data_IF_470869282414
#
_entry.id   IF_470869282414
#
_cell.length_a   1.000
_cell.length_b   1.000
_cell.length_c   1.000
_cell.angle_alpha   90.00
_cell.angle_beta   90.00
_cell.angle_gamma   90.00
#
_symmetry.space_group_name_H-M   'P 1'
#
loop_
_entity.id
_entity.type
_entity.pdbx_description
1 polymer ?
#
# COMPACT_ATOMS: atom_id res chain seq x y z
N UNK A 1 -17.79 -21.54 30.57
CA UNK A 1 -16.88 -20.88 29.95
C UNK A 1 -17.16 -19.51 29.57
N UNK A 2 -16.87 -18.24 30.37
CA UNK A 2 -16.72 -17.06 29.38
C UNK A 2 -16.60 -17.30 28.52
N UNK A 3 -17.65 -16.30 27.01
CA UNK A 3 -17.03 -15.89 25.95
C UNK A 3 -15.90 -14.82 26.14
N UNK A 4 -14.65 -15.33 25.18
CA UNK A 4 -13.40 -14.49 25.20
C UNK A 4 -14.14 -12.96 25.36
N UNK A 5 -14.04 -11.92 25.73
CA UNK A 5 -14.44 -10.45 25.55
C UNK A 5 -13.51 -9.83 24.18
N UNK A 6 -15.03 -9.52 23.59
CA UNK A 6 -13.89 -9.06 21.70
C UNK A 6 -13.14 -7.76 22.08
N UNK A 7 -11.57 -7.86 21.14
CA UNK A 7 -10.89 -6.83 21.05
C UNK A 7 -11.55 -5.57 20.96
N UNK A 8 -10.95 -4.56 21.80
CA UNK A 8 -11.60 -2.98 21.37
C UNK A 8 -10.80 -1.93 20.83
N UNK A 9 -11.83 -0.43 20.39
CA UNK A 9 -10.66 0.10 19.61
C UNK A 9 -8.99 0.13 19.93
N UNK A 10 -9.25 0.35 21.27
CA UNK A 10 -7.90 0.50 22.27
C UNK A 10 -6.98 -0.59 22.18
N UNK A 11 -7.27 -1.51 22.16
CA UNK A 11 -6.58 -2.83 22.26
C UNK A 11 -6.34 -2.75 20.68
N UNK A 12 -6.52 -2.81 19.58
CA UNK A 12 -6.29 -2.59 18.20
C UNK A 12 -5.63 -1.01 18.18
N UNK A 13 -5.32 -0.43 18.90
CA UNK A 13 -4.64 1.05 18.68
C UNK A 13 -3.17 0.43 19.37
N UNK A 14 -3.48 -0.07 20.40
CA UNK A 14 -1.90 -0.99 20.96
C UNK A 14 -1.19 -1.65 20.48
N UNK A 15 -2.36 -2.59 19.48
CA UNK A 15 -1.36 -3.12 18.58
C UNK A 15 -1.02 -2.42 17.74
N UNK A 16 -1.60 -1.78 16.91
CA UNK A 16 -0.65 -0.72 15.79
C UNK A 16 -0.01 -0.28 16.18
N UNK A 17 0.57 0.30 17.49
CA UNK A 17 1.68 0.85 18.28
C UNK A 17 2.79 0.07 18.11
N UNK A 18 2.62 -1.27 18.54
CA UNK A 18 3.33 -2.39 18.69
C UNK A 18 4.00 -2.82 17.09
N UNK A 19 3.55 -2.33 16.28
CA UNK A 19 3.56 -2.57 14.65
C UNK A 19 5.01 -1.66 14.67
N UNK A 20 4.85 -0.19 15.00
CA UNK A 20 5.76 0.74 15.16
C UNK A 20 7.15 0.25 15.90
N UNK A 21 7.16 0.30 17.13
CA UNK A 21 7.72 0.33 18.55
C UNK A 21 8.40 -1.34 18.54
N UNK A 22 8.18 -2.53 17.72
CA UNK A 22 8.47 -3.33 17.17
C UNK A 22 9.89 -3.20 15.96
N UNK A 23 9.70 -1.79 15.24
CA UNK A 23 10.59 -1.85 14.17
C UNK A 23 9.63 -2.39 12.85
N UNK A 24 8.77 -2.95 12.98
CA UNK A 24 8.05 -4.18 11.71
C UNK A 24 7.86 -3.20 10.43
N UNK A 25 7.29 -1.88 11.11
CA UNK A 25 7.27 -1.53 9.86
C UNK A 25 8.32 -0.98 9.00
N UNK A 26 9.33 -0.14 10.19
CA UNK A 26 10.83 0.07 9.22
C UNK A 26 10.86 -0.95 8.20
N UNK A 27 11.31 -2.14 8.84
CA UNK A 27 11.32 -3.02 8.34
C UNK A 27 11.14 -3.46 6.71
N UNK A 28 10.10 -3.61 7.09
CA UNK A 28 9.21 -3.69 5.52
C UNK A 28 8.82 -2.83 5.25
N UNK A 29 9.11 -1.51 5.29
CA UNK A 29 9.18 -0.41 4.19
C UNK A 29 10.75 -0.35 3.39
N UNK A 30 11.33 -0.84 4.27
CA UNK A 30 13.22 -0.87 4.17
C UNK A 30 12.88 -1.71 2.37
N UNK A 31 12.48 -3.50 2.97
CA UNK A 31 12.68 -3.87 2.06
C UNK A 31 11.47 -3.47 0.61
N UNK A 32 10.53 -2.91 1.07
CA UNK A 32 9.93 -2.42 -0.24
C UNK A 32 10.37 -0.92 -1.26
N UNK A 33 11.22 -0.24 -0.36
CA UNK A 33 11.99 0.87 -1.05
C UNK A 33 13.51 0.26 -1.69
N UNK A 34 13.98 -0.75 -1.64
CA UNK A 34 15.08 -1.33 -1.94
C UNK A 34 14.59 -1.48 -3.40
N UNK A 35 13.68 -1.90 -3.86
CA UNK A 35 13.17 -2.10 -4.82
C UNK A 35 13.05 -1.01 -5.57
N UNK A 36 14.02 -0.27 -7.16
CA UNK A 36 13.84 0.75 -7.47
C UNK A 36 13.02 0.68 -8.36
N UNK A 37 11.79 1.25 -8.11
CA UNK A 37 10.44 1.00 -8.95
C UNK A 37 10.17 2.53 -9.74
N UNK A 38 11.48 2.96 -9.76
CA UNK A 38 11.32 4.09 -11.28
C UNK A 38 10.71 4.21 -12.33
N UNK A 39 8.96 4.66 -12.18
CA UNK A 39 8.45 4.18 -13.69
C UNK A 39 8.88 4.92 -14.90
N UNK A 40 9.71 6.45 -14.71
CA UNK A 40 10.21 7.02 -15.35
C UNK A 40 11.31 6.49 -16.53
N UNK A 41 11.54 5.39 -15.79
CA UNK A 41 13.12 4.67 -16.10
C UNK A 41 12.50 3.41 -16.83
N UNK A 42 12.10 3.11 -18.27
CA UNK A 42 11.98 2.20 -19.48
C UNK A 42 12.60 0.66 -19.17
N UNK A 43 14.57 1.01 -18.27
CA UNK A 43 15.09 -0.12 -17.66
C UNK A 43 14.42 -1.09 -16.82
N UNK A 44 13.45 -0.09 -16.07
CA UNK A 44 12.75 -0.68 -14.29
C UNK A 44 11.61 -1.53 -14.54
N UNK A 45 11.13 -1.37 -15.62
CA UNK A 45 10.12 -2.05 -16.20
C UNK A 45 9.73 -3.69 -15.37
N UNK A 46 10.83 -4.77 -15.63
CA UNK A 46 10.69 -5.86 -14.73
C UNK A 46 10.87 -5.66 -13.28
N UNK A 47 10.94 -4.29 -12.79
CA UNK A 47 11.33 -4.23 -11.27
C UNK A 47 10.11 -3.90 -10.94
N UNK A 48 8.91 -3.25 -11.62
CA UNK A 48 8.07 -2.72 -11.24
C UNK A 48 7.11 -3.87 -11.48
N UNK A 49 6.98 -4.63 -11.93
CA UNK A 49 6.49 -6.46 -11.85
C UNK A 49 6.99 -7.00 -10.88
N UNK A 50 8.09 -6.98 -10.47
CA UNK A 50 8.54 -7.65 -9.35
C UNK A 50 8.00 -7.09 -8.07
N UNK A 51 7.41 -5.73 -7.97
CA UNK A 51 7.15 -5.09 -6.70
C UNK A 51 5.88 -5.61 -6.81
N UNK A 52 5.47 -5.76 -7.25
CA UNK A 52 3.24 -6.38 -7.42
C UNK A 52 4.11 -7.98 -7.30
N UNK A 53 4.50 -8.79 -8.00
CA UNK A 53 4.37 -10.40 -7.54
C UNK A 53 5.57 -10.41 -6.58
N UNK A 54 6.16 -10.10 -6.11
CA UNK A 54 7.08 -10.64 -4.89
C UNK A 54 7.01 -9.93 -3.26
N UNK A 55 6.42 -8.62 -3.55
CA UNK A 55 6.41 -7.86 -2.09
C UNK A 55 4.83 -7.85 -2.02
N UNK A 56 3.86 -7.07 -2.69
CA UNK A 56 2.36 -6.60 -2.57
C UNK A 56 1.32 -8.05 -2.52
N UNK A 57 1.50 -8.89 -3.68
CA UNK A 57 0.51 -10.41 -3.82
C UNK A 57 0.65 -10.97 -2.70
N UNK A 58 2.37 -11.79 -1.86
CA UNK A 58 2.08 -12.82 -0.53
C UNK A 58 1.88 -11.51 0.69
N UNK A 59 2.24 -10.56 0.14
CA UNK A 59 1.76 -10.02 1.62
C UNK A 59 0.11 -9.35 1.90
N UNK A 60 -0.40 -9.65 0.65
CA UNK A 60 -2.47 -9.73 0.41
C UNK A 60 -2.76 -11.16 1.15
N UNK A 61 -2.04 -12.58 0.18
CA UNK A 61 -2.38 -13.69 0.60
C UNK A 61 -1.89 -14.01 1.86
N UNK A 62 -1.01 -13.61 2.56
CA UNK A 62 -0.86 -13.93 4.17
C UNK A 62 -2.19 -13.28 4.43
N UNK A 63 -2.87 -12.12 4.47
CA UNK A 63 -3.78 -11.86 4.93
C UNK A 63 -5.38 -12.48 4.23
N UNK A 64 -5.32 -13.11 3.95
CA UNK A 64 -6.21 -13.65 3.02
C UNK A 64 -7.31 -13.62 1.84
N UNK A 65 -6.67 -12.42 0.96
CA UNK A 65 -7.01 -11.48 -0.02
C UNK A 65 -6.98 -12.65 -1.08
N UNK A 66 -8.00 -13.25 -2.04
CA UNK A 66 -7.83 -13.31 -3.64
C UNK A 66 -7.21 -11.79 -4.21
N UNK A 67 -5.76 -12.41 -4.76
CA UNK A 67 -5.06 -11.39 -5.44
C UNK A 67 -4.69 -11.82 -6.98
N UNK A 68 -5.15 -10.95 -7.86
CA UNK A 68 -4.97 -10.91 -9.48
C UNK A 68 -3.82 -9.69 -9.81
N UNK A 69 -3.44 -10.68 -10.56
CA UNK A 69 -2.59 -9.07 -11.94
C UNK A 69 -2.51 -9.54 -12.79
N UNK A 70 -3.12 -7.90 -13.64
CA UNK A 70 -4.20 -7.85 -14.60
C UNK A 70 -2.63 -6.91 -15.42
N UNK A 71 -2.82 -7.58 -17.20
CA UNK A 71 -2.40 -6.60 -18.08
C UNK A 71 -3.22 -5.36 -17.81
N UNK A 72 -2.07 -4.34 -18.30
CA UNK A 72 -2.38 -3.30 -18.28
C UNK A 72 -2.92 -2.91 -19.92
N UNK A 73 -4.21 -2.12 -19.81
CA UNK A 73 -4.96 -1.73 -21.35
C UNK A 73 -4.25 -1.22 -22.28
N UNK A 74 -3.12 -0.55 -21.86
CA UNK A 74 -2.03 0.46 -22.32
C UNK A 74 -1.44 -0.95 -23.04
N UNK A 75 -1.00 -0.83 -23.63
CA UNK A 75 0.49 -1.61 -24.38
C UNK A 75 1.86 -1.69 -23.90
N UNK A 76 2.95 -1.75 -23.21
CA UNK A 76 3.80 -1.92 -22.45
C UNK A 76 3.87 -0.96 -21.44
N UNK A 77 2.84 -0.20 -21.02
CA UNK A 77 2.50 0.21 -19.50
C UNK A 77 2.35 -1.57 -18.18
N UNK A 78 2.67 -0.67 -16.96
CA UNK A 78 3.03 -1.78 -15.96
C UNK A 78 1.92 -2.50 -15.79
N UNK A 79 1.28 -3.61 -15.36
CA UNK A 79 0.55 -4.71 -14.74
C UNK A 79 0.19 -3.93 -13.58
N UNK A 80 -1.42 -4.31 -13.29
CA UNK A 80 -1.76 -3.92 -12.26
C UNK A 80 -2.05 -5.06 -11.39
N UNK A 81 -2.13 -4.45 -10.02
CA UNK A 81 -2.96 -5.66 -9.47
C UNK A 81 -4.38 -5.39 -8.50
N UNK A 82 -5.03 -6.34 -8.36
CA UNK A 82 -6.65 -6.28 -7.87
C UNK A 82 -6.31 -7.37 -7.05
N UNK A 83 -6.96 -6.95 -5.69
CA UNK A 83 -7.22 -8.19 -4.76
C UNK A 83 -8.32 -7.85 -3.94
N UNK A 84 -8.88 -8.66 -3.69
CA UNK A 84 -10.52 -8.97 -2.66
C UNK A 84 -10.38 -10.01 -1.64
N UNK A 85 -11.09 -9.54 -0.42
CA UNK A 85 -11.14 -10.26 0.87
C UNK A 85 -12.31 -10.15 1.12
N UNK A 86 -13.48 -10.82 0.49
CA UNK A 86 -15.04 -10.68 1.22
C UNK A 86 -15.06 -11.48 2.47
N UNK A 87 -15.68 -10.67 3.57
CA UNK A 87 -16.00 -11.54 4.83
C UNK A 87 -17.29 -11.81 4.78
N UNK A 88 -18.18 -11.05 4.13
CA UNK A 88 -19.64 -11.08 4.11
C UNK A 88 -20.35 -10.37 3.06
N UNK A 89 -21.06 -10.79 2.33
CA UNK A 89 -21.91 -9.70 0.91
C UNK A 89 -22.66 -8.63 1.65
N UNK A 90 -23.20 -8.64 2.57
CA UNK A 90 -23.69 -7.96 3.02
C UNK A 90 -23.34 -6.86 4.13
N UNK A 91 -21.86 -7.02 4.20
CA UNK A 91 -21.33 -5.76 5.08
C UNK A 91 -20.65 -4.66 3.79
N UNK A 92 -20.10 -3.88 4.06
CA UNK A 92 -19.82 -2.21 3.59
C UNK A 92 -18.31 -2.87 3.36
N UNK A 93 -17.88 -2.45 2.01
CA UNK A 93 -16.62 -2.30 1.22
C UNK A 93 -16.19 -1.52 1.07
N UNK A 94 -15.00 -1.65 1.15
CA UNK A 94 -13.59 -0.29 1.37
C UNK A 94 -12.77 -0.70 -0.09
N UNK A 95 -12.56 0.05 -0.48
CA UNK A 95 -11.38 -0.12 -2.06
C UNK A 95 -10.61 0.72 -1.39
N UNK A 96 -9.27 0.30 -1.36
CA UNK A 96 -7.90 0.71 -0.98
C UNK A 96 -6.90 1.06 -2.51
N UNK A 97 -6.85 1.88 -2.66
CA UNK A 97 -5.95 2.29 -3.90
C UNK A 97 -4.70 2.88 -3.23
N UNK A 98 -3.96 2.50 -3.79
CA UNK A 98 -2.10 3.03 -3.77
C UNK A 98 -1.59 2.65 -5.64
N UNK A 99 -0.28 3.40 -5.30
CA UNK A 99 0.94 2.60 -6.00
C UNK A 99 2.63 2.45 -5.81
N UNK A 100 2.86 1.25 -6.64
CA UNK A 100 4.44 1.65 -5.70
C UNK A 100 5.20 2.17 -6.63
N UNK A 101 4.89 2.31 -7.46
CA UNK A 101 6.17 3.42 -8.30
C UNK A 101 6.46 4.39 -8.11
N UNK A 102 7.88 5.31 -8.44
CA UNK A 102 8.57 6.25 -7.81
C UNK A 102 8.87 6.76 -8.72
N UNK A 103 9.21 8.47 -8.94
CA UNK A 103 10.22 9.18 -9.53
C UNK A 103 11.55 8.73 -9.29
N UNK A 104 12.55 9.10 -10.44
CA UNK A 104 13.73 9.27 -10.48
C UNK A 104 14.33 9.37 -8.82
N UNK A 105 14.94 8.10 -8.19
CA UNK A 105 16.03 8.04 -7.07
C UNK A 105 17.03 9.72 -7.08
N UNK A 106 17.69 10.21 -8.33
CA UNK A 106 18.07 11.27 -7.78
C UNK A 106 19.23 10.99 -7.04
N UNK A 107 19.98 9.85 -7.17
CA UNK A 107 21.12 9.70 -6.72
C UNK A 107 22.03 10.45 -6.12
N UNK A 108 21.98 11.29 -6.71
CA UNK A 108 23.15 12.72 -6.03
C UNK A 108 22.68 13.99 -5.87
N UNK A 109 21.84 13.57 -5.29
CA UNK A 109 20.97 14.82 -5.08
C UNK A 109 20.92 14.69 -2.93
N UNK A 110 21.17 13.47 -3.11
CA UNK A 110 20.69 12.95 -1.09
C UNK A 110 21.94 13.51 -0.45
N UNK A 111 21.39 14.16 0.85
CA UNK A 111 22.83 14.54 1.35
C UNK A 111 23.71 13.17 2.00
N UNK A 112 25.11 13.39 2.84
CA UNK A 112 25.89 12.65 2.59
C UNK A 112 25.59 11.34 4.12
N UNK A 113 25.46 10.42 3.65
CA UNK A 113 25.65 9.23 4.31
C UNK A 113 23.75 8.76 4.21
N UNK A 114 22.69 9.47 3.27
CA UNK A 114 21.28 8.87 2.64
C UNK A 114 21.36 8.81 1.58
N UNK A 115 20.63 8.03 0.79
CA UNK A 115 20.05 7.46 -0.90
C UNK A 115 18.88 6.91 -1.02
N UNK A 116 18.60 6.76 -2.46
CA UNK A 116 17.20 6.44 -2.51
C UNK A 116 16.57 5.16 -1.96
N UNK A 117 17.21 4.56 -2.58
CA UNK A 117 16.75 3.12 -2.44
C UNK A 117 17.70 2.30 -1.03
N UNK A 118 18.38 2.97 -0.22
CA UNK A 118 18.41 2.53 1.01
C UNK A 118 18.64 3.33 2.15
N UNK A 119 17.47 2.66 3.14
CA UNK A 119 16.71 3.38 4.11
C UNK A 119 17.18 3.69 5.05
N UNK A 120 16.93 4.95 5.65
CA UNK A 120 18.23 5.09 6.74
C UNK A 120 17.30 5.76 7.58
N UNK A 121 17.16 5.72 9.24
CA UNK A 121 16.34 6.38 10.29
C UNK A 121 17.06 6.98 10.82
N UNK A 122 16.57 8.53 10.59
CA UNK A 122 17.42 9.68 11.93
C UNK A 122 16.49 10.69 12.37
N UNK A 123 16.87 10.65 14.08
CA UNK A 123 15.60 10.90 14.34
C UNK A 123 14.43 10.76 14.73
N UNK A 124 14.00 9.60 14.36
CA UNK A 124 13.13 9.03 14.13
C UNK A 124 12.22 8.95 13.02
N UNK A 125 12.85 9.90 11.98
CA UNK A 125 12.36 9.98 10.63
C UNK A 125 13.03 9.28 9.68
N UNK A 126 12.37 8.56 8.75
CA UNK A 126 12.89 7.51 7.87
C UNK A 126 12.90 8.45 6.67
N UNK A 127 14.31 8.11 6.20
CA UNK A 127 14.89 9.04 4.65
C UNK A 127 14.54 7.69 3.22
N UNK A 128 14.50 8.17 2.44
CA UNK A 128 14.27 6.64 1.27
C UNK A 128 13.27 7.38 0.22
N UNK A 129 13.22 6.99 -0.98
CA UNK A 129 12.56 7.02 -2.14
C UNK A 129 11.49 6.37 -2.27
N UNK A 130 10.06 6.67 -1.94
CA UNK A 130 8.88 6.21 -1.32
C UNK A 130 8.82 6.09 0.00
N UNK A 131 9.24 6.41 0.91
CA UNK A 131 9.11 6.33 2.66
C UNK A 131 7.83 6.79 2.88
N UNK A 132 6.83 7.60 1.99
CA UNK A 132 5.87 8.40 2.09
C UNK A 132 5.06 8.44 0.69
N UNK A 133 5.44 8.06 -0.23
CA UNK A 133 4.93 8.55 -1.31
C UNK A 133 5.22 7.29 -2.63
N UNK A 134 4.64 6.28 -2.84
CA UNK A 134 3.40 6.13 -1.90
C UNK A 134 3.46 4.37 -1.39
N UNK A 135 5.02 4.26 -1.18
CA UNK A 135 5.10 2.54 -0.20
C UNK A 135 5.00 2.77 1.02
N UNK A 136 5.20 3.86 1.58
CA UNK A 136 4.51 3.75 3.10
C UNK A 136 3.51 3.89 3.35
N UNK A 137 2.58 5.01 2.54
CA UNK A 137 1.39 5.17 3.19
C UNK A 137 -0.02 3.92 2.56
N UNK A 138 0.49 2.73 1.11
CA UNK A 138 -0.16 2.04 1.34
C UNK A 138 0.45 0.74 2.06
N UNK A 139 1.40 0.64 2.58
CA UNK A 139 1.97 -0.09 3.55
C UNK A 139 1.03 0.08 4.99
N UNK A 140 0.70 1.49 5.31
CA UNK A 140 0.33 2.06 6.57
C UNK A 140 -0.91 0.95 6.57
N UNK A 141 -1.43 1.06 5.25
CA UNK A 141 -2.97 0.44 5.33
C UNK A 141 -3.29 -0.62 5.63
N UNK A 142 -2.12 -1.58 4.68
CA UNK A 142 -2.40 -3.29 4.59
C UNK A 142 -1.35 -3.40 6.19
N UNK A 143 -0.64 -2.90 7.13
CA UNK A 143 -0.59 -3.08 8.57
C UNK A 143 -1.27 -2.84 9.38
N UNK A 144 -2.21 -1.67 8.85
CA UNK A 144 -3.53 -1.41 10.05
C UNK A 144 -4.22 -2.72 9.73
N UNK A 145 -5.10 -2.98 8.14
CA UNK A 145 -5.87 -4.28 8.13
C UNK A 145 -4.92 -5.58 9.06
N UNK A 146 -4.17 -5.90 8.69
CA UNK A 146 -3.50 -6.71 9.30
C UNK A 146 -3.13 -6.92 10.74
N UNK A 147 -3.22 -5.63 11.20
CA UNK A 147 -3.31 -5.45 12.60
C UNK A 147 -4.76 -6.05 13.34
N UNK A 148 -5.81 -5.52 12.60
CA UNK A 148 -7.18 -6.34 13.39
C UNK A 148 -7.46 -7.13 12.21
N UNK A 149 -7.41 -8.17 11.49
CA UNK A 149 -7.38 -9.38 11.39
C UNK A 149 -6.13 -10.63 12.11
N UNK A 150 -5.18 -9.84 12.55
CA UNK A 150 -4.43 -10.83 13.52
C UNK A 150 -5.02 -10.73 15.16
N UNK A 151 -5.85 -9.50 15.27
CA UNK A 151 -6.25 -9.29 16.89
C UNK A 151 -7.91 -9.96 16.78
N UNK A 152 -8.54 -10.15 15.31
CA UNK A 152 -10.07 -10.46 15.45
C UNK A 152 -10.30 -11.64 14.99
N UNK A 153 -9.27 -12.22 14.18
CA UNK A 153 -9.71 -12.78 13.05
C UNK A 153 -10.84 -12.47 12.28
N UNK A 154 -11.06 -11.18 11.82
CA UNK A 154 -11.59 -10.73 10.74
C UNK A 154 -11.67 -8.86 10.86
N UNK A 155 -12.08 -8.59 9.90
CA UNK A 155 -12.47 -7.28 9.85
C UNK A 155 -13.45 -6.51 10.13
N UNK A 156 -14.63 -7.45 9.39
CA UNK A 156 -16.03 -6.40 10.23
C UNK A 156 -16.43 -5.57 8.93
N UNK A 157 -15.80 -5.90 7.34
CA UNK A 157 -16.01 -5.09 6.74
C UNK A 157 -15.52 -5.88 5.18
N UNK A 158 -15.50 -5.58 4.01
CA UNK A 158 -15.14 -6.23 2.79
C UNK A 158 -13.89 -5.31 2.74
N UNK A 159 -12.83 -5.69 1.88
CA UNK A 159 -12.07 -5.13 1.25
C UNK A 159 -11.52 -5.29 -0.07
N UNK A 160 -11.04 -4.38 -1.14
CA UNK A 160 -10.85 -4.54 -2.45
C UNK A 160 -9.11 -3.57 -2.28
N UNK A 161 -8.56 -3.98 -2.94
CA UNK A 161 -7.61 -3.18 -3.09
C UNK A 161 -6.83 -3.53 -4.68
N UNK A 162 -6.70 -1.83 -5.17
CA UNK A 162 -5.99 -1.91 -6.28
C UNK A 162 -4.90 -1.12 -5.87
N UNK A 163 -3.77 -1.80 -6.99
CA UNK A 163 -2.14 -1.64 -6.94
C UNK A 163 -1.91 -0.88 -7.96
N UNK A 164 -1.72 0.00 -8.66
CA UNK A 164 -0.66 0.63 -9.78
C UNK A 164 0.75 0.62 -9.97
N UNK A 165 1.51 0.60 -11.17
CA UNK A 165 2.89 0.94 -11.24
C UNK A 165 3.04 2.14 -12.00
N UNK A 166 2.47 2.86 -12.13
CA UNK A 166 2.48 4.28 -12.94
C UNK A 166 2.15 5.41 -12.90
N UNK A 167 2.03 5.92 -11.49
CA UNK A 167 0.72 6.93 -10.89
C UNK A 167 2.13 8.11 -11.52
N UNK A 168 3.29 8.00 -11.37
CA UNK A 168 4.23 8.90 -11.50
C UNK A 168 4.59 9.38 -12.89
N UNK A 169 4.01 8.41 -13.79
CA UNK A 169 3.84 8.75 -15.44
C UNK A 169 2.75 9.13 -15.73
N UNK A 170 1.63 9.60 -14.93
CA UNK A 170 0.60 9.77 -15.21
C UNK A 170 -1.00 8.84 -15.37
N UNK A 171 -0.45 7.61 -14.74
CA UNK A 171 -1.56 6.14 -14.54
C UNK A 171 -1.96 5.84 -16.21
N UNK A 172 -1.41 5.67 -17.16
CA UNK A 172 -1.19 5.22 -18.21
C UNK A 172 -2.43 3.98 -18.15
N UNK A 173 -3.50 3.70 -18.72
CA UNK A 173 -4.67 2.37 -18.80
C UNK A 173 -5.45 2.25 -17.84
N UNK A 174 -5.43 3.52 -16.43
CA UNK A 174 -5.71 3.38 -15.32
C UNK A 174 -7.20 3.53 -15.04
N UNK A 175 -7.71 4.24 -15.80
CA UNK A 175 -9.03 4.70 -16.39
C UNK A 175 -9.59 3.79 -17.13
N UNK A 176 -9.19 3.01 -18.44
CA UNK A 176 -10.09 1.65 -18.80
C UNK A 176 -9.31 0.76 -18.11
N UNK A 177 -8.64 0.59 -17.30
CA UNK A 177 -8.82 -0.64 -16.64
C UNK A 177 -10.21 -0.36 -15.24
N UNK A 178 -10.14 0.44 -14.88
CA UNK A 178 -11.46 0.86 -13.91
C UNK A 178 -12.66 0.64 -14.12
N UNK A 179 -12.62 1.13 -15.71
CA UNK A 179 -14.02 1.44 -16.57
C UNK A 179 -14.12 -0.58 -16.82
N UNK A 180 -12.98 -1.02 -17.16
CA UNK A 180 -13.34 -2.65 -17.37
C UNK A 180 -13.96 -3.59 -16.65
N UNK A 181 -12.98 -3.41 -14.88
CA UNK A 181 -13.27 -3.82 -13.53
C UNK A 181 -14.51 -3.15 -13.13
N UNK A 182 -15.20 -2.11 -13.36
CA UNK A 182 -16.25 -1.98 -12.59
C UNK A 182 -17.14 -2.12 -11.49
N UNK A 183 -17.04 -3.94 -11.76
CA UNK A 183 -17.89 -4.56 -11.24
C UNK A 183 -17.10 -4.92 -9.72
N UNK A 184 -15.98 -5.80 -10.61
CA UNK A 184 -15.11 -6.05 -9.72
C UNK A 184 -14.41 -4.56 -8.52
N UNK A 185 -14.20 -3.36 -8.41
CA UNK A 185 -13.95 -2.08 -8.55
C UNK A 185 -15.21 -1.99 -6.90
N UNK A 186 -16.48 -2.20 -7.36
CA UNK A 186 -17.28 -1.60 -6.98
C UNK A 186 -17.31 -1.69 -4.82
N UNK A 187 -17.62 -0.20 -4.58
CA UNK A 187 -17.02 -0.31 -3.18
C UNK A 187 -17.76 0.80 -2.77
N UNK A 188 -18.62 0.47 -1.03
CA UNK A 188 -18.81 2.07 -0.38
C UNK A 188 -18.28 3.09 -0.28
N UNK A 189 -16.88 2.80 -0.06
CA UNK A 189 -15.41 3.74 0.28
C UNK A 189 -14.29 3.33 -0.08
N UNK A 190 -13.89 4.64 -0.85
CA UNK A 190 -12.49 4.63 -1.49
C UNK A 190 -11.40 5.46 -0.04
N UNK A 191 -10.44 4.68 0.04
CA UNK A 191 -9.65 5.36 1.15
C UNK A 191 -8.19 4.95 -0.25
N UNK A 192 -7.75 6.58 -0.53
CA UNK A 192 -6.23 7.00 -1.60
C UNK A 192 -5.64 7.49 -0.57
N UNK A 193 -4.42 6.83 0.10
CA UNK A 193 -3.60 7.33 0.55
C UNK A 193 -2.33 7.92 0.11
N UNK A 194 -2.85 8.94 -0.70
CA UNK A 194 -1.86 9.28 -1.28
C UNK A 194 -2.11 11.02 -2.10
N UNK A 195 -2.03 11.99 -0.56
CA UNK A 195 -2.42 13.05 -0.41
C UNK A 195 -1.27 13.88 0.15
N UNK A 196 -1.34 15.36 -0.27
CA UNK A 196 -0.45 16.62 0.41
C UNK A 196 -1.13 16.22 1.99
N UNK A 197 -0.25 16.27 3.05
CA UNK A 197 -0.42 16.88 4.18
C UNK A 197 -0.09 18.55 4.53
N UNK A 198 -1.21 19.19 5.37
CA UNK A 198 -0.71 20.49 5.95
C UNK A 198 0.46 20.58 6.67
N UNK A 199 0.42 19.87 7.58
CA UNK A 199 1.80 19.93 8.30
C UNK A 199 1.95 18.29 8.37
N UNK A 200 3.49 18.02 8.78
CA UNK A 200 3.97 16.52 9.13
C UNK A 200 3.75 16.15 10.37
N UNK A 201 2.93 16.47 11.12
CA UNK A 201 2.43 16.02 12.40
C UNK A 201 1.09 16.42 12.72
N UNK A 202 0.53 16.55 11.61
CA UNK A 202 -1.15 16.57 11.48
C UNK A 202 -2.03 15.82 10.31
N UNK A 203 -2.65 14.65 11.06
CA UNK A 203 -2.90 13.71 9.80
C UNK A 203 -4.16 14.37 8.94
N UNK A 204 -3.83 14.37 7.87
CA UNK A 204 -4.93 15.16 7.16
C UNK A 204 -5.48 14.16 6.25
N UNK A 205 -7.04 14.71 6.39
CA UNK A 205 -8.40 13.54 5.33
C UNK A 205 -8.86 14.48 4.54
N UNK A 206 -8.61 14.60 3.25
CA UNK A 206 -9.69 15.10 2.26
C UNK A 206 -10.88 14.19 1.38
N UNK A 207 -11.90 14.51 2.04
CA UNK A 207 -13.45 14.07 1.68
C UNK A 207 -14.11 14.85 0.75
N UNK A 208 -14.35 13.91 -0.22
CA UNK A 208 -14.71 14.08 -1.59
C UNK A 208 -16.59 13.68 -1.08
#
# INVERSE_FOLDING_TARGET
>A
MSKPVAPTRADAMSAGKQVIESGQLERRLTDLVALRTESQDPAQTAVLEQYLREMMRPMLLEMGFDVALHDNPVLKAPPLLLASRVENPELPTILIYGHGDVIHGQDNQWNPGLSPFATVTLDGMMYGRGTADNKGQHLINFLALKTLIDLRGSLGFNVKVLIEMAEEIGSPGLAEFCAAQREALAADVLIASDGPRLMPEIPTMFMG
#
